data_IF_960423685251
#
_entry.id   IF_960423685251
#
_cell.length_a   1.000
_cell.length_b   1.000
_cell.length_c   1.000
_cell.angle_alpha   90.00
_cell.angle_beta   90.00
_cell.angle_gamma   90.00
#
_symmetry.space_group_name_H-M   'P 1'
#
loop_
_entity.id
_entity.type
_entity.pdbx_description
1 polymer ?
#
# COMPACT_ATOMS: atom_id res chain seq x y z
N UNK A 1 -4.90 -3.75 -13.44
CA UNK A 1 -6.12 -3.19 -13.24
C UNK A 1 -6.86 -2.93 -11.64
N UNK A 2 -7.86 -2.28 -11.02
CA UNK A 2 -8.40 -2.01 -10.15
C UNK A 2 -9.94 -2.25 -10.42
N UNK A 3 -10.38 -3.28 -9.43
CA UNK A 3 -12.11 -3.82 -9.73
C UNK A 3 -12.24 -3.41 -8.18
N UNK A 4 -13.44 -2.34 -8.95
CA UNK A 4 -14.45 -1.91 -7.34
C UNK A 4 -15.52 -2.32 -7.60
N UNK A 5 -15.83 -3.10 -6.55
CA UNK A 5 -17.35 -3.34 -6.55
C UNK A 5 -17.88 -2.81 -5.36
N UNK A 6 -19.34 -1.76 -6.10
CA UNK A 6 -19.86 -1.28 -4.95
C UNK A 6 -21.28 -1.90 -4.53
N UNK A 7 -21.17 -1.95 -3.34
CA UNK A 7 -22.52 -2.39 -2.32
C UNK A 7 -22.82 -1.21 -1.45
N UNK A 8 -24.14 -0.39 -1.94
CA UNK A 8 -25.29 0.33 -1.15
C UNK A 8 -25.69 -0.20 -0.09
N UNK A 9 -25.62 -0.10 1.18
CA UNK A 9 -25.94 -0.79 1.92
C UNK A 9 -27.45 -0.07 3.10
N UNK A 10 -27.50 1.44 2.85
CA UNK A 10 -27.92 2.37 3.77
C UNK A 10 -27.77 3.48 2.80
N UNK A 11 -28.84 4.34 3.23
CA UNK A 11 -29.19 5.75 2.17
C UNK A 11 -27.97 6.60 2.27
N UNK A 12 -26.76 6.33 2.81
CA UNK A 12 -25.47 6.97 3.09
C UNK A 12 -24.27 6.36 2.96
N UNK A 13 -24.53 4.79 2.76
CA UNK A 13 -23.08 4.07 3.05
C UNK A 13 -23.04 3.52 1.83
N UNK A 14 -21.73 3.12 1.25
CA UNK A 14 -21.23 2.90 0.42
C UNK A 14 -19.80 1.77 0.75
N UNK A 15 -20.00 0.69 0.33
CA UNK A 15 -18.84 -0.50 0.74
C UNK A 15 -18.60 -0.87 -0.59
N UNK A 16 -16.93 0.12 -0.76
CA UNK A 16 -15.84 -0.18 -1.60
C UNK A 16 -14.86 -1.67 -1.59
N UNK A 17 -14.94 -2.44 -2.48
CA UNK A 17 -14.49 -3.46 -2.42
C UNK A 17 -13.50 -3.42 -3.51
N UNK A 18 -12.18 -3.22 -3.57
CA UNK A 18 -10.73 -2.73 -4.17
C UNK A 18 -9.91 -3.98 -4.48
N UNK A 19 -10.02 -4.68 -5.23
CA UNK A 19 -8.95 -5.54 -5.73
C UNK A 19 -8.21 -5.25 -6.43
N UNK A 20 -6.74 -5.35 -6.22
CA UNK A 20 -5.24 -5.09 -7.03
C UNK A 20 -4.59 -6.15 -7.27
N UNK A 21 -4.06 -5.47 -8.61
CA UNK A 21 -3.20 -6.56 -9.11
C UNK A 21 -1.57 -6.76 -8.74
N UNK A 22 -1.70 -7.81 -8.57
CA UNK A 22 -0.10 -8.19 -7.78
C UNK A 22 0.99 -7.48 -8.06
N UNK A 23 1.25 -7.08 -9.64
CA UNK A 23 2.11 -6.65 -10.26
C UNK A 23 2.64 -5.01 -9.68
N UNK A 24 1.45 -4.08 -9.64
CA UNK A 24 1.24 -3.16 -9.10
C UNK A 24 1.90 -3.40 -7.36
N UNK A 25 1.52 -4.42 -7.01
CA UNK A 25 2.03 -4.58 -5.51
C UNK A 25 3.77 -4.78 -5.02
N UNK A 26 4.19 -5.38 -5.80
CA UNK A 26 5.04 -5.72 -5.96
C UNK A 26 6.30 -4.88 -6.30
N UNK A 27 5.83 -4.03 -7.45
CA UNK A 27 6.96 -2.86 -7.90
C UNK A 27 6.53 -1.63 -6.57
N UNK A 28 5.67 -1.66 -6.04
CA UNK A 28 5.70 -0.76 -4.74
C UNK A 28 6.42 -1.15 -3.89
N UNK A 29 6.32 -2.47 -3.26
CA UNK A 29 7.24 -3.49 -2.63
C UNK A 29 8.61 -2.84 -2.98
N UNK A 30 8.94 -2.99 -4.08
CA UNK A 30 10.99 -3.13 -4.65
C UNK A 30 10.80 -1.74 -4.36
N UNK A 31 9.65 -0.57 -4.39
CA UNK A 31 10.06 0.65 -4.27
C UNK A 31 10.37 1.04 -2.28
N UNK A 32 9.24 0.40 -2.11
CA UNK A 32 9.13 0.51 -0.24
C UNK A 32 11.22 0.13 0.22
N UNK A 33 11.74 -1.05 -0.61
CA UNK A 33 12.67 -1.63 0.05
C UNK A 33 13.83 -0.70 -0.21
N UNK A 34 13.82 -0.01 -1.69
CA UNK A 34 14.73 1.51 -1.93
C UNK A 34 15.33 2.12 -0.85
N UNK A 35 13.81 3.02 -0.59
CA UNK A 35 13.54 3.89 0.24
C UNK A 35 14.46 3.62 1.76
N UNK A 36 13.82 2.42 2.11
CA UNK A 36 14.35 1.46 3.34
C UNK A 36 15.66 2.05 3.18
N UNK A 37 16.30 1.22 2.44
CA UNK A 37 17.84 1.29 2.28
C UNK A 37 18.56 2.26 1.82
N UNK A 38 17.89 3.17 1.79
CA UNK A 38 18.58 4.70 1.64
C UNK A 38 18.42 5.29 3.47
N UNK A 39 17.45 4.79 4.35
CA UNK A 39 16.93 5.50 5.54
C UNK A 39 17.89 4.94 6.48
N UNK A 40 18.36 3.49 6.18
CA UNK A 40 18.72 2.29 7.09
C UNK A 40 20.14 2.39 6.88
N UNK A 41 20.93 2.81 7.94
CA UNK A 41 22.25 2.19 8.23
C UNK A 41 23.02 0.95 8.52
N UNK A 42 22.85 0.06 7.81
CA UNK A 42 23.35 -1.44 8.50
C UNK A 42 24.94 -1.39 8.19
N UNK A 43 25.96 -1.82 9.77
CA UNK A 43 27.45 -1.86 9.31
C UNK A 43 27.42 -3.04 8.28
N UNK A 44 28.96 -3.03 7.16
CA UNK A 44 29.53 -4.01 6.47
C UNK A 44 28.25 -3.10 4.58
N UNK A 45 27.22 -2.43 4.97
CA UNK A 45 26.58 -2.30 3.39
C UNK A 45 26.84 -0.48 3.66
N UNK A 46 27.23 -0.26 1.88
CA UNK A 46 26.71 1.19 1.76
C UNK A 46 25.16 1.54 1.47
N UNK A 47 25.28 2.97 2.05
CA UNK A 47 23.72 3.33 2.18
C UNK A 47 23.04 3.56 0.66
N UNK A 48 21.97 2.79 0.69
CA UNK A 48 20.77 2.13 -0.57
C UNK A 48 21.28 0.91 -1.30
N UNK A 49 22.83 0.24 -0.92
CA UNK A 49 23.47 -0.63 -1.76
C UNK A 49 23.12 -1.85 -1.00
N UNK A 50 21.89 -2.23 0.00
CA UNK A 50 21.48 -3.60 0.74
C UNK A 50 20.86 -4.19 0.05
N UNK A 51 21.66 -5.44 0.18
CA UNK A 51 20.41 -6.92 -0.35
C UNK A 51 19.14 -7.33 0.55
N UNK A 52 18.29 -7.23 -0.38
CA UNK A 52 16.51 -7.86 -0.17
C UNK A 52 16.71 -8.47 1.32
N UNK A 53 17.24 -9.39 1.27
CA UNK A 53 17.91 -10.83 2.12
C UNK A 53 17.94 -9.80 3.88
N UNK A 54 18.89 -9.02 4.08
CA UNK A 54 19.45 -8.77 4.72
C UNK A 54 18.54 -7.70 4.84
N UNK A 55 17.71 -6.40 4.34
CA UNK A 55 16.76 -5.76 5.15
C UNK A 55 15.31 -6.75 5.46
N UNK A 56 15.13 -7.53 4.97
CA UNK A 56 13.62 -8.74 5.69
C UNK A 56 14.68 -9.59 7.29
N UNK A 57 15.90 -9.59 6.86
CA UNK A 57 16.45 -10.40 8.73
C UNK A 57 16.37 -8.92 9.44
N UNK A 58 16.56 -7.89 9.11
CA UNK A 58 16.48 -6.80 10.37
C UNK A 58 15.25 -6.29 10.72
N UNK A 59 14.42 -6.19 9.91
CA UNK A 59 13.18 -5.21 9.87
C UNK A 59 11.96 -6.16 9.76
N UNK A 60 12.22 -7.55 9.61
CA UNK A 60 11.33 -8.53 9.28
C UNK A 60 10.49 -8.25 7.88
N UNK A 61 9.87 -9.16 7.56
CA UNK A 61 9.00 -9.12 6.06
C UNK A 61 7.71 -8.37 6.12
N UNK A 62 7.21 -8.43 7.79
CA UNK A 62 6.02 -7.60 8.17
C UNK A 62 6.04 -5.90 7.90
N UNK A 63 7.20 -5.39 8.30
CA UNK A 63 7.10 -3.90 8.24
C UNK A 63 6.92 -3.49 7.01
N UNK A 64 7.77 -4.36 5.59
CA UNK A 64 7.65 -3.65 4.60
C UNK A 64 6.46 -4.54 3.41
N UNK A 65 5.35 -4.85 4.50
CA UNK A 65 4.05 -5.11 3.77
C UNK A 65 3.49 -3.89 4.57
N UNK A 66 3.49 -3.53 6.04
CA UNK A 66 3.04 -2.26 6.38
C UNK A 66 3.01 -1.29 5.69
N UNK A 67 4.53 -0.74 5.83
CA UNK A 67 4.48 -0.01 4.74
C UNK A 67 4.28 0.23 3.25
N UNK A 68 4.33 -1.00 2.80
CA UNK A 68 3.71 -0.64 1.38
C UNK A 68 2.00 -0.46 1.14
N UNK A 69 1.26 -0.88 2.74
CA UNK A 69 0.01 -1.00 3.16
C UNK A 69 -0.27 0.40 2.96
N UNK A 70 0.38 1.33 4.07
CA UNK A 70 0.24 2.57 4.29
C UNK A 70 0.04 3.38 3.01
N UNK A 71 1.08 2.77 2.32
CA UNK A 71 1.11 4.01 1.26
C UNK A 71 -0.04 3.60 -0.46
N UNK A 72 -0.19 1.94 -0.02
CA UNK A 72 -0.82 1.69 -1.30
C UNK A 72 -2.62 1.81 -1.12
N UNK A 73 -3.24 2.17 -0.05
CA UNK A 73 -4.28 1.92 0.62
C UNK A 73 -4.74 3.31 0.50
N UNK A 74 -4.17 4.69 0.52
CA UNK A 74 -4.72 6.00 0.01
C UNK A 74 -4.88 5.58 -1.10
N UNK A 75 -3.55 5.64 -1.87
CA UNK A 75 -3.61 5.68 -3.82
C UNK A 75 -5.06 4.85 -4.02
N UNK A 76 -4.84 3.68 -3.29
CA UNK A 76 -6.15 3.08 -4.34
C UNK A 76 -7.85 3.56 -4.50
N UNK A 77 -7.79 3.98 -2.41
CA UNK A 77 -8.58 4.72 -2.56
C UNK A 77 -9.17 5.82 -3.29
N UNK A 78 -8.39 6.88 -3.19
CA UNK A 78 -8.11 8.13 -4.32
C UNK A 78 -9.15 7.48 -5.26
N UNK A 79 -8.03 6.41 -6.05
CA UNK A 79 -8.23 5.94 -7.66
C UNK A 79 -9.69 5.80 -7.83
N UNK A 80 -10.21 5.14 -6.59
CA UNK A 80 -11.96 4.23 -6.54
C UNK A 80 -12.63 5.28 -6.79
N UNK A 81 -12.44 6.69 -5.48
CA UNK A 81 -12.93 7.63 -5.25
C UNK A 81 -13.77 8.88 -6.48
N UNK A 82 -12.12 8.38 -7.12
CA UNK A 82 -12.32 9.61 -8.41
C UNK A 82 -13.07 9.01 -9.74
N UNK A 83 -12.62 7.34 -9.47
CA UNK A 83 -13.53 7.07 -10.65
C UNK A 83 -15.40 6.72 -10.33
N UNK A 84 -15.79 6.88 -9.19
CA UNK A 84 -17.01 6.49 -8.83
C UNK A 84 -17.86 8.32 -8.93
N UNK A 85 -17.04 9.02 -8.94
CA UNK A 85 -17.32 10.67 -8.41
C UNK A 85 -17.82 10.84 -7.21
N UNK A 86 -17.39 9.57 -6.31
CA UNK A 86 -17.75 9.94 -4.90
C UNK A 86 -17.46 11.23 -4.22
N UNK A 87 -18.27 11.79 -3.38
CA UNK A 87 -17.75 12.75 -2.18
C UNK A 87 -18.12 12.46 -0.73
N UNK A 88 -16.96 11.84 -0.62
CA UNK A 88 -16.52 11.25 0.96
C UNK A 88 -16.77 12.34 1.71
N UNK A 89 -17.66 11.96 3.39
CA UNK A 89 -18.19 13.07 3.57
C UNK A 89 -17.79 12.60 5.18
N UNK A 90 -17.33 11.54 5.23
CA UNK A 90 -16.81 10.82 6.49
C UNK A 90 -15.17 10.17 5.83
N UNK A 91 -14.60 9.47 7.22
CA UNK A 91 -13.46 8.95 7.20
C UNK A 91 -14.09 7.65 6.65
N UNK A 92 -12.95 7.02 5.83
CA UNK A 92 -13.71 5.75 5.60
C UNK A 92 -13.00 4.73 6.61
N UNK A 93 -13.45 3.69 7.13
CA UNK A 93 -13.40 2.54 8.17
C UNK A 93 -12.66 1.36 6.85
N UNK A 94 -11.68 1.60 6.88
CA UNK A 94 -10.74 0.41 6.53
C UNK A 94 -9.96 -0.98 7.18
N UNK A 95 -10.72 -1.56 6.66
CA UNK A 95 -10.22 -3.35 6.64
C UNK A 95 -9.15 -3.87 5.39
N UNK A 96 -8.40 -4.17 6.19
CA UNK A 96 -7.01 -4.71 4.87
C UNK A 96 -7.52 -6.31 4.87
#
# INVERSE_FOLDING_TARGET
MVKVEIMTQKENEVKLKIEMDKLKVNSNLDKVYNDTSYKIKIPGFRKGRIPKNILNLHLGKEYFYEKTAEKLIPECYLEAVNKNNIQPINQPEIKV
#
